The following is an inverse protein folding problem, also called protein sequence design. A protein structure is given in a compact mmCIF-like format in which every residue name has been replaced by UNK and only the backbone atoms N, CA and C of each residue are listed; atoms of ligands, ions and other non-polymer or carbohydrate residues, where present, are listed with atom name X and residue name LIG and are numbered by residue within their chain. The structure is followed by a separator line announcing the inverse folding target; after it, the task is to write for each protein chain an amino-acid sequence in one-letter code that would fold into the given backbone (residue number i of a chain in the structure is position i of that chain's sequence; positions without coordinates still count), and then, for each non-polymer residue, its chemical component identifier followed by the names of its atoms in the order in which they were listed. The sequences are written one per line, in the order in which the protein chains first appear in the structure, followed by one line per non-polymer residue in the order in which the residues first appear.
data_IF_590495596596
#
_entry.id   IF_590495596596
#
_cell.length_a   1.000
_cell.length_b   1.000
_cell.length_c   1.000
_cell.angle_alpha   90.00
_cell.angle_beta   90.00
_cell.angle_gamma   90.00
#
_symmetry.space_group_name_H-M   'P 1'
#
loop_
_entity.id
_entity.type
_entity.pdbx_description
1 polymer ?
#
# COMPACT_ATOMS: atom_id res chain seq x y z
N UNK A 1 -18.68 -17.91 105.32
CA UNK A 1 -17.93 -17.32 104.86
C UNK A 1 -17.45 -18.74 103.01
N UNK A 2 -17.27 -19.34 103.38
CA UNK A 2 -16.19 -20.72 102.44
C UNK A 2 -17.37 -20.33 100.62
N UNK A 3 -18.81 -20.27 101.08
CA UNK A 3 -19.54 -20.48 99.68
C UNK A 3 -19.74 -19.49 98.88
N UNK A 4 -19.35 -18.27 99.82
CA UNK A 4 -19.43 -17.03 98.74
C UNK A 4 -17.97 -16.62 98.18
N UNK A 5 -16.85 -17.32 98.71
CA UNK A 5 -15.32 -17.41 97.98
C UNK A 5 -15.65 -18.15 97.28
N UNK A 6 -15.84 -19.31 97.45
CA UNK A 6 -16.52 -20.73 95.96
C UNK A 6 -17.38 -19.79 94.79
N UNK A 7 -18.11 -19.27 94.89
CA UNK A 7 -19.10 -18.71 94.03
C UNK A 7 -18.18 -17.95 93.26
N UNK A 8 -17.62 -16.55 94.07
CA UNK A 8 -16.93 -16.01 93.09
C UNK A 8 -15.76 -16.01 92.33
N UNK A 9 -15.04 -17.47 93.02
CA UNK A 9 -14.48 -18.04 92.12
C UNK A 9 -14.32 -18.96 90.82
N UNK A 10 -15.56 -19.51 90.81
CA UNK A 10 -15.98 -20.46 89.86
C UNK A 10 -16.78 -19.15 88.53
N UNK A 11 -17.35 -18.30 89.47
CA UNK A 11 -18.10 -17.09 88.39
C UNK A 11 -16.63 -16.37 87.77
N UNK A 12 -15.60 -16.07 88.35
CA UNK A 12 -14.57 -14.91 87.27
C UNK A 12 -13.72 -16.06 86.51
N UNK A 13 -14.01 -17.77 87.23
CA UNK A 13 -13.51 -18.36 86.14
C UNK A 13 -14.26 -18.27 84.58
N UNK A 14 -15.33 -18.79 84.59
CA UNK A 14 -16.43 -18.74 83.90
C UNK A 14 -16.32 -17.37 82.75
N UNK A 15 -16.56 -16.12 83.76
CA UNK A 15 -16.37 -14.92 82.76
C UNK A 15 -14.90 -15.03 82.19
N UNK A 16 -13.78 -15.05 82.60
CA UNK A 16 -12.44 -15.11 82.19
C UNK A 16 -12.48 -16.55 80.42
N UNK A 17 -13.16 -17.33 80.84
CA UNK A 17 -12.77 -18.45 79.78
C UNK A 17 -13.86 -17.62 78.74
N UNK A 18 -15.38 -17.27 79.02
CA UNK A 18 -16.09 -16.61 77.82
C UNK A 18 -15.48 -15.45 77.19
N UNK A 19 -14.51 -14.97 77.85
CA UNK A 19 -14.14 -13.49 77.52
C UNK A 19 -12.52 -13.80 76.42
N UNK A 20 -12.17 -15.30 76.62
CA UNK A 20 -11.03 -15.71 75.57
C UNK A 20 -11.46 -16.60 74.48
N UNK A 21 -12.31 -16.84 74.73
CA UNK A 21 -13.33 -17.64 73.78
C UNK A 21 -14.16 -16.64 72.68
N UNK A 22 -14.38 -15.69 72.92
CA UNK A 22 -14.92 -14.58 72.24
C UNK A 22 -14.06 -13.73 71.98
N UNK A 23 -12.51 -13.68 72.26
CA UNK A 23 -11.15 -12.95 71.85
C UNK A 23 -10.83 -13.90 71.39
N UNK A 24 -10.48 -14.92 70.99
CA UNK A 24 -10.36 -16.08 70.01
C UNK A 24 -10.96 -15.57 68.71
N UNK A 25 -11.94 -15.95 69.09
CA UNK A 25 -13.45 -16.07 68.27
C UNK A 25 -13.37 -14.57 66.93
N UNK A 26 -12.90 -13.69 67.98
CA UNK A 26 -12.49 -12.33 66.94
C UNK A 26 -11.41 -12.18 66.24
N UNK A 27 -10.65 -12.54 67.16
CA UNK A 27 -8.66 -12.33 66.51
C UNK A 27 -9.38 -13.49 65.22
N UNK A 28 -9.85 -14.46 65.06
CA UNK A 28 -9.99 -15.66 63.46
C UNK A 28 -10.57 -14.86 63.00
N UNK A 29 -12.15 -13.85 63.35
CA UNK A 29 -12.81 -13.41 62.12
C UNK A 29 -12.03 -12.00 61.32
N UNK A 30 -11.47 -11.09 62.25
CA UNK A 30 -10.64 -10.03 61.91
C UNK A 30 -9.09 -10.84 60.89
N UNK A 31 -8.67 -12.18 61.23
CA UNK A 31 -7.44 -12.33 60.48
C UNK A 31 -7.83 -13.01 59.13
N UNK A 32 -9.24 -13.53 59.38
CA UNK A 32 -9.98 -14.16 58.04
C UNK A 32 -10.41 -13.12 56.91
N UNK A 33 -10.84 -12.21 57.47
CA UNK A 33 -11.40 -11.15 56.81
C UNK A 33 -10.04 -10.22 56.02
N UNK A 34 -9.15 -10.01 57.05
CA UNK A 34 -7.90 -9.54 56.78
C UNK A 34 -6.96 -10.31 55.52
N UNK A 35 -6.96 -11.93 56.00
CA UNK A 35 -6.41 -12.56 54.57
C UNK A 35 -6.59 -12.56 53.51
N UNK A 36 -8.54 -12.62 53.20
CA UNK A 36 -9.37 -12.46 52.41
C UNK A 36 -9.46 -11.41 51.18
N UNK A 37 -9.18 -10.04 52.27
CA UNK A 37 -8.78 -8.92 51.75
C UNK A 37 -7.23 -8.90 51.10
N UNK A 38 -6.05 -9.35 52.01
CA UNK A 38 -4.80 -9.17 51.23
C UNK A 38 -5.05 -10.32 50.08
N UNK A 39 -5.50 -11.56 50.10
CA UNK A 39 -5.71 -12.41 49.14
C UNK A 39 -6.49 -11.59 47.37
N UNK A 40 -7.32 -10.69 48.11
CA UNK A 40 -8.04 -10.07 46.61
C UNK A 40 -6.89 -8.76 46.16
N UNK A 41 -6.33 -8.70 47.22
CA UNK A 41 -5.44 -7.54 46.92
C UNK A 41 -3.97 -7.91 45.99
N UNK A 42 -3.61 -9.02 46.33
CA UNK A 42 -2.49 -9.79 45.70
C UNK A 42 -3.20 -10.56 44.05
N UNK A 43 -4.27 -11.21 44.39
CA UNK A 43 -4.86 -11.47 42.75
C UNK A 43 -5.22 -9.86 42.33
N UNK A 44 -5.68 -8.78 42.47
CA UNK A 44 -5.50 -7.80 41.75
C UNK A 44 -4.01 -7.07 41.26
N UNK A 45 -2.69 -7.68 42.25
CA UNK A 45 -2.00 -6.82 41.07
C UNK A 45 -1.18 -7.52 40.62
N UNK A 46 -1.45 -9.07 40.84
CA UNK A 46 -1.24 -10.31 40.13
C UNK A 46 -1.63 -10.18 38.37
N UNK A 47 -3.09 -9.16 38.17
CA UNK A 47 -3.69 -9.29 37.44
C UNK A 47 -3.36 -8.35 36.99
N UNK A 48 -2.81 -7.32 37.05
CA UNK A 48 -2.07 -5.59 36.68
C UNK A 48 -1.43 -6.28 36.09
N UNK A 49 -0.10 -7.08 36.64
CA UNK A 49 1.15 -7.30 36.23
C UNK A 49 0.79 -8.25 34.84
N UNK A 50 -0.22 -9.30 35.07
CA UNK A 50 -0.42 -9.49 33.66
C UNK A 50 -0.56 -8.51 32.62
N UNK A 51 -1.65 -7.83 32.71
CA UNK A 51 -2.03 -6.58 31.97
C UNK A 51 -0.60 -6.23 31.09
N UNK A 52 -0.11 -5.63 32.36
CA UNK A 52 1.20 -4.64 31.63
C UNK A 52 2.16 -5.53 30.53
N UNK A 53 1.90 -6.50 31.11
CA UNK A 53 2.82 -7.89 30.45
C UNK A 53 2.60 -7.55 28.73
N UNK A 54 1.29 -7.71 28.82
CA UNK A 54 0.26 -7.83 27.13
C UNK A 54 1.03 -6.66 26.47
N UNK A 55 1.09 -5.35 27.38
CA UNK A 55 0.99 -3.86 27.03
C UNK A 55 2.46 -3.60 26.48
N UNK A 56 3.63 -4.42 27.22
CA UNK A 56 4.75 -4.19 27.20
C UNK A 56 4.70 -4.72 25.69
N UNK A 57 4.29 -6.18 25.48
CA UNK A 57 4.69 -7.36 24.40
C UNK A 57 4.23 -6.43 23.41
N UNK A 58 3.09 -5.92 23.33
CA UNK A 58 2.51 -5.12 22.35
C UNK A 58 3.41 -4.13 21.72
N UNK A 59 3.78 -3.08 22.62
CA UNK A 59 4.62 -1.92 22.40
C UNK A 59 5.96 -2.35 22.30
N UNK A 60 6.85 -3.53 22.04
CA UNK A 60 8.12 -4.58 21.51
C UNK A 60 7.66 -5.04 20.18
N UNK A 61 6.68 -5.74 19.83
CA UNK A 61 6.30 -5.78 19.12
C UNK A 61 6.21 -4.52 17.81
N UNK A 62 5.21 -3.43 18.31
CA UNK A 62 5.66 -2.35 17.57
C UNK A 62 6.81 -1.59 16.87
N UNK A 63 7.58 -1.52 17.84
CA UNK A 63 9.11 -1.21 18.08
C UNK A 63 10.31 -2.30 17.43
N UNK A 64 9.57 -3.23 16.91
CA UNK A 64 10.48 -4.21 16.56
C UNK A 64 11.67 -4.88 17.13
N UNK A 65 11.55 -5.13 17.99
CA UNK A 65 12.13 -5.31 19.48
C UNK A 65 12.74 -7.05 19.45
N UNK A 66 11.80 -7.52 18.92
CA UNK A 66 11.48 -9.17 18.42
C UNK A 66 12.27 -9.47 17.17
N UNK A 67 13.26 -10.20 17.78
CA UNK A 67 13.56 -10.55 16.11
C UNK A 67 13.17 -12.27 15.44
N UNK A 68 12.97 -12.54 16.63
CA UNK A 68 12.69 -14.65 16.25
C UNK A 68 11.24 -14.71 17.53
N UNK A 69 10.28 -15.93 16.58
CA UNK A 69 9.60 -16.44 17.82
C UNK A 69 10.04 -18.46 18.27
N UNK A 70 8.87 -18.90 19.04
CA UNK A 70 8.86 -17.61 20.38
C UNK A 70 10.13 -16.91 20.87
N UNK A 71 8.88 -15.54 21.31
CA UNK A 71 9.99 -14.83 22.42
C UNK A 71 8.96 -14.93 23.31
N UNK A 72 9.92 -14.54 24.55
CA UNK A 72 9.58 -14.58 25.90
C UNK A 72 10.54 -13.83 27.19
N UNK A 73 9.72 -13.06 27.62
CA UNK A 73 10.56 -11.86 28.77
C UNK A 73 9.48 -11.84 29.84
N UNK A 74 10.55 -11.47 30.73
CA UNK A 74 10.15 -11.54 31.95
C UNK A 74 10.34 -9.74 32.81
N UNK A 75 9.09 -9.13 33.95
CA UNK A 75 9.63 -7.76 34.57
C UNK A 75 8.75 -8.04 36.00
N UNK A 76 8.84 -6.51 36.52
CA UNK A 76 8.13 -6.36 37.80
C UNK A 76 7.32 -4.88 37.99
N UNK A 77 6.46 -4.72 37.94
CA UNK A 77 5.45 -3.62 38.33
C UNK A 77 4.37 -4.12 39.76
N UNK A 78 4.81 -2.62 40.20
CA UNK A 78 3.71 -2.48 41.35
C UNK A 78 4.50 -3.96 42.82
N UNK A 79 5.52 -4.15 42.38
CA UNK A 79 5.69 -5.25 43.24
C UNK A 79 5.33 -6.66 42.71
N UNK A 80 4.57 -6.80 41.85
CA UNK A 80 4.19 -7.87 41.07
C UNK A 80 5.25 -8.38 39.86
N UNK A 81 5.59 -9.51 39.97
CA UNK A 81 6.22 -10.25 38.78
C UNK A 81 5.25 -10.84 37.34
N UNK A 82 5.56 -10.13 36.19
CA UNK A 82 5.48 -10.77 35.13
C UNK A 82 5.96 -11.84 34.11
N UNK A 83 5.54 -12.75 33.77
CA UNK A 83 6.37 -13.59 32.77
C UNK A 83 5.27 -13.69 31.34
N UNK A 84 5.76 -13.36 30.05
CA UNK A 84 5.49 -13.14 28.98
C UNK A 84 5.76 -14.41 28.02
N UNK A 85 4.77 -14.90 26.97
CA UNK A 85 5.29 -15.85 25.99
C UNK A 85 4.96 -15.08 24.67
N UNK A 86 5.51 -15.29 23.60
CA UNK A 86 4.68 -14.46 22.45
C UNK A 86 5.03 -15.76 21.42
N UNK A 87 4.20 -16.07 20.81
CA UNK A 87 4.32 -16.89 19.57
C UNK A 87 3.43 -16.71 18.36
N UNK A 88 3.47 -16.92 17.34
CA UNK A 88 3.12 -16.42 15.71
C UNK A 88 1.72 -17.66 15.38
N UNK A 89 1.25 -17.16 15.23
CA UNK A 89 0.01 -18.08 14.28
C UNK A 89 -0.13 -17.27 13.03
N UNK A 90 0.25 -17.84 11.71
CA UNK A 90 -0.52 -17.04 10.51
C UNK A 90 -0.18 -15.05 10.65
N UNK A 91 -0.61 -14.47 10.39
CA UNK A 91 -0.99 -13.16 10.57
C UNK A 91 -1.02 -12.77 11.70
N UNK A 92 -1.39 -13.27 12.76
CA UNK A 92 -1.66 -12.73 14.32
C UNK A 92 -0.46 -13.62 15.03
N UNK A 93 -0.19 -12.31 16.40
CA UNK A 93 0.43 -12.61 17.12
C UNK A 93 -0.31 -13.36 18.79
N UNK A 94 0.02 -14.41 19.40
CA UNK A 94 -0.32 -15.02 20.33
C UNK A 94 0.49 -14.24 21.66
N UNK A 95 0.05 -13.62 22.56
CA UNK A 95 0.62 -13.16 23.77
C UNK A 95 0.32 -13.82 25.06
N UNK A 96 1.18 -14.42 25.74
CA UNK A 96 0.67 -15.57 26.94
C UNK A 96 1.13 -14.44 28.00
N UNK A 97 0.63 -13.63 28.87
CA UNK A 97 1.37 -12.99 29.99
C UNK A 97 0.72 -13.58 31.67
N UNK A 98 1.74 -13.86 32.42
CA UNK A 98 1.42 -14.60 33.62
C UNK A 98 1.79 -13.50 34.55
N UNK A 99 1.01 -12.91 35.27
CA UNK A 99 1.25 -12.16 37.29
C UNK A 99 1.43 -12.86 37.84
N UNK A 100 1.92 -12.73 38.78
CA UNK A 100 2.15 -13.69 40.03
C UNK A 100 2.49 -12.27 41.15
N UNK A 101 1.96 -12.19 42.36
CA UNK A 101 2.01 -11.37 43.01
C UNK A 101 1.75 -12.83 44.68
N UNK A 102 3.47 -13.12 45.11
CA UNK A 102 3.01 -13.72 46.62
C UNK A 102 2.31 -15.07 45.96
N UNK A 103 1.34 -15.46 46.68
CA UNK A 103 0.45 -17.06 46.46
C UNK A 103 -0.58 -17.17 44.90
N UNK A 104 -0.81 -15.53 44.58
CA UNK A 104 -1.72 -15.66 43.33
C UNK A 104 -1.27 -14.89 42.00
N UNK A 105 -2.02 -15.90 41.30
CA UNK A 105 -1.27 -15.91 39.98
C UNK A 105 -2.37 -15.68 39.09
N UNK A 106 -2.22 -14.79 37.87
CA UNK A 106 -3.03 -14.54 36.72
C UNK A 106 -2.58 -14.61 35.70
N UNK A 107 -3.59 -14.76 34.57
CA UNK A 107 -3.25 -15.05 32.89
C UNK A 107 -3.59 -14.63 32.56
N UNK A 108 -3.06 -13.92 31.27
CA UNK A 108 -4.01 -13.28 30.63
C UNK A 108 -3.23 -13.87 29.36
N UNK A 109 -4.34 -14.09 28.03
CA UNK A 109 -4.24 -14.67 26.73
C UNK A 109 -4.91 -13.40 25.63
N UNK A 110 -3.84 -12.90 25.15
CA UNK A 110 -4.50 -11.90 24.03
C UNK A 110 -3.98 -12.63 22.52
N UNK A 111 -4.83 -11.91 21.60
CA UNK A 111 -4.17 -12.23 19.80
C UNK A 111 -4.49 -10.76 19.65
N UNK A 112 -2.92 -10.74 19.32
CA UNK A 112 -2.97 -9.26 18.39
C UNK A 112 -2.83 -9.09 16.97
N UNK A 113 -3.51 -8.44 15.99
CA UNK A 113 -3.07 -8.81 14.89
C UNK A 113 -2.43 -7.35 14.14
N UNK A 114 -1.60 -7.53 13.16
CA UNK A 114 -1.25 -6.37 12.65
C UNK A 114 -2.08 -5.48 12.00
N UNK A 115 -2.82 -4.33 12.28
CA UNK A 115 -3.62 -3.56 11.34
C UNK A 115 -2.84 -2.86 10.04
N UNK A 116 -3.34 -3.38 8.94
CA UNK A 116 -2.60 -2.84 7.45
C UNK A 116 -2.61 -0.82 7.71
N UNK A 117 -1.84 -0.80 7.45
CA UNK A 117 -1.67 0.63 7.24
C UNK A 117 -2.62 1.40 6.39
N UNK A 118 -3.75 1.98 6.34
CA UNK A 118 -4.41 2.56 5.82
C UNK A 118 -3.90 3.27 4.38
N UNK A 119 -4.04 2.04 3.27
CA UNK A 119 -3.76 2.90 1.84
C UNK A 119 -4.48 3.56 1.25
N UNK A 120 -3.94 4.75 0.77
CA UNK A 120 -4.83 6.18 -0.47
C UNK A 120 -4.95 5.64 -1.17
N UNK A 121 -5.61 5.37 -2.22
CA UNK A 121 -4.83 5.36 -3.88
C UNK A 121 -4.58 6.42 -4.45
N UNK A 122 -5.06 7.45 -3.77
CA UNK A 122 -4.49 8.54 -3.88
C UNK A 122 -3.47 9.26 -2.37
N UNK A 123 -2.42 9.01 -3.14
CA UNK A 123 -1.58 9.61 -1.72
C UNK A 123 -0.41 10.90 -2.11
N UNK A 124 -0.43 11.53 -1.63
CA UNK A 124 0.07 13.17 -1.91
C UNK A 124 0.95 13.52 -0.57
N UNK A 125 2.17 13.32 -0.29
CA UNK A 125 2.74 14.09 0.64
C UNK A 125 3.31 15.41 0.65
N UNK A 126 2.91 16.05 -0.27
CA UNK A 126 2.40 17.76 -0.18
C UNK A 126 1.75 18.20 -0.45
N UNK A 127 1.39 19.27 -1.44
CA UNK A 127 0.22 19.70 -2.04
C UNK A 127 0.19 19.71 -2.98
N UNK A 128 -1.82 19.25 -3.31
CA UNK A 128 -2.68 18.69 -4.06
C UNK A 128 -3.11 20.01 -5.17
N UNK A 129 -2.47 20.15 -6.27
CA UNK A 129 -3.02 21.66 -6.99
C UNK A 129 -3.86 20.81 -8.41
N UNK A 130 -4.66 21.12 -8.26
CA UNK A 130 -5.63 20.71 -9.71
C UNK A 130 -6.54 21.78 -10.21
N UNK A 131 -6.34 22.58 -11.09
CA UNK A 131 -6.91 23.70 -11.52
C UNK A 131 -8.23 23.28 -11.88
N UNK A 132 -8.92 22.70 -12.11
CA UNK A 132 -10.07 22.06 -12.99
C UNK A 132 -10.38 20.60 -12.78
N UNK A 133 -10.78 20.36 -11.56
CA UNK A 133 -11.44 18.77 -11.44
C UNK A 133 -13.15 18.47 -12.14
N UNK A 134 -13.20 18.27 -13.20
CA UNK A 134 -14.36 17.87 -14.01
C UNK A 134 -14.90 16.29 -14.11
N UNK A 135 -16.11 16.20 -13.38
CA UNK A 135 -16.44 14.29 -13.12
C UNK A 135 -18.23 14.61 -13.77
N UNK A 136 -17.98 14.43 -14.93
CA UNK A 136 -18.78 15.16 -16.10
C UNK A 136 -19.71 13.71 -16.53
N UNK A 137 -19.17 12.34 -16.05
CA UNK A 137 -19.84 11.41 -16.79
C UNK A 137 -20.91 10.45 -16.41
N UNK A 138 -21.21 9.17 -17.00
CA UNK A 138 -22.55 8.42 -16.77
C UNK A 138 -22.18 8.22 -14.70
N UNK A 139 -21.18 7.70 -14.35
CA UNK A 139 -20.57 7.39 -12.98
C UNK A 139 -19.99 8.80 -11.99
N UNK A 140 -21.07 9.57 -11.76
CA UNK A 140 -20.87 10.75 -11.35
C UNK A 140 -19.89 10.20 -9.44
N UNK A 141 -19.99 8.84 -8.98
CA UNK A 141 -19.09 9.08 -7.39
C UNK A 141 -18.13 7.75 -7.83
N UNK A 142 -17.23 8.27 -7.55
CA UNK A 142 -16.03 7.19 -7.29
C UNK A 142 -16.13 5.98 -6.28
N UNK A 143 -15.69 4.98 -6.37
CA UNK A 143 -15.72 4.20 -5.49
C UNK A 143 -13.94 3.82 -4.98
N UNK A 144 -13.82 3.61 -3.53
CA UNK A 144 -12.84 3.33 -2.81
C UNK A 144 -11.75 4.28 -3.37
N UNK A 145 -12.23 5.51 -3.49
CA UNK A 145 -11.52 6.57 -3.32
C UNK A 145 -11.21 7.69 -2.65
N UNK A 146 -10.02 6.71 -1.58
CA UNK A 146 -8.90 7.59 -0.49
C UNK A 146 -7.93 8.46 -1.31
N UNK A 147 -8.78 10.03 -0.30
CA UNK A 147 -7.27 10.89 -1.06
C UNK A 147 -6.96 10.93 0.56
N UNK A 148 -5.67 10.64 0.80
CA UNK A 148 -4.50 11.23 1.57
C UNK A 148 -3.32 12.16 1.41
N UNK A 149 -3.79 13.38 1.86
CA UNK A 149 -2.93 14.74 1.01
C UNK A 149 -2.43 15.74 2.47
N UNK A 150 -1.02 16.33 2.02
CA UNK A 150 -0.50 17.50 3.28
C UNK A 150 -1.05 17.78 3.17
N UNK A 151 -1.71 19.14 1.49
CA UNK A 151 -2.49 20.13 1.55
C UNK A 151 -3.27 20.19 0.40
N UNK A 152 -3.96 21.09 0.47
CA UNK A 152 -4.89 20.88 -0.47
C UNK A 152 -6.12 22.26 -0.66
N UNK A 153 -6.29 22.93 -1.39
CA UNK A 153 -7.43 23.82 -1.11
C UNK A 153 -9.07 23.48 -1.07
N UNK A 154 -9.62 24.48 -0.24
CA UNK A 154 -10.59 23.89 0.18
C UNK A 154 -12.16 23.79 -1.06
N UNK A 155 -11.67 24.48 -2.11
CA UNK A 155 -12.93 24.45 -3.25
C UNK A 155 -12.57 23.03 -4.06
N UNK A 156 -10.70 22.77 -4.33
CA UNK A 156 -10.80 21.48 -4.53
C UNK A 156 -10.97 20.00 -3.72
N UNK A 157 -11.01 20.18 -2.54
CA UNK A 157 -11.25 19.16 -1.44
C UNK A 157 -12.85 18.90 -1.69
N UNK A 158 -13.90 20.59 -1.75
CA UNK A 158 -15.10 19.85 -1.68
C UNK A 158 -15.73 19.44 -3.22
N UNK A 159 -14.59 19.86 -4.27
CA UNK A 159 -15.67 18.79 -5.48
C UNK A 159 -14.40 17.72 -5.54
N UNK A 160 -14.23 17.24 -4.88
CA UNK A 160 -13.40 15.50 -4.68
C UNK A 160 -14.67 15.41 -3.66
N UNK A 161 -14.93 16.05 -2.23
CA UNK A 161 -15.97 14.99 -1.86
C UNK A 161 -17.32 14.70 -2.19
N UNK A 162 -17.46 15.67 -3.45
CA UNK A 162 -18.58 15.78 -4.04
C UNK A 162 -18.65 14.63 -5.08
N UNK A 163 -17.73 14.08 -5.12
CA UNK A 163 -17.56 12.64 -6.09
C UNK A 163 -17.23 11.91 -5.66
N UNK A 164 -17.67 11.51 -3.75
CA UNK A 164 -17.54 10.92 -3.32
C UNK A 164 -16.28 10.58 -2.89
N UNK A 165 -15.12 11.46 -3.04
CA UNK A 165 -13.96 10.90 -2.27
C UNK A 165 -13.78 11.08 -0.59
N UNK A 166 -13.15 10.46 -0.36
CA UNK A 166 -12.66 10.68 1.29
C UNK A 166 -11.86 11.15 1.74
N UNK A 167 -11.74 12.51 1.98
CA UNK A 167 -10.18 13.55 1.47
C UNK A 167 -9.91 13.42 2.74
N UNK A 168 -8.72 12.87 3.25
CA UNK A 168 -8.18 13.10 4.87
C UNK A 168 -6.83 13.95 4.79
N UNK A 169 -6.65 15.11 5.12
CA UNK A 169 -5.71 15.96 5.45
C UNK A 169 -4.55 16.40 6.26
N UNK A 170 -3.45 15.88 6.53
CA UNK A 170 -2.98 15.78 7.98
C UNK A 170 -1.49 16.58 7.21
N UNK A 171 -1.43 17.89 7.89
CA UNK A 171 -0.03 18.84 7.29
C UNK A 171 1.32 18.40 7.84
N UNK A 172 0.97 17.48 9.10
CA UNK A 172 2.41 16.59 9.25
C UNK A 172 3.24 15.71 8.05
N UNK A 173 2.07 15.54 7.36
CA UNK A 173 2.43 14.64 6.24
C UNK A 173 2.22 13.08 6.60
N UNK A 174 2.37 12.00 5.51
CA UNK A 174 1.91 10.57 5.61
C UNK A 174 2.83 9.74 4.94
N UNK A 175 3.21 8.54 5.85
CA UNK A 175 4.49 7.65 5.11
C UNK A 175 4.46 7.10 4.05
N UNK A 176 3.89 7.52 2.85
CA UNK A 176 3.38 6.74 1.76
C UNK A 176 4.86 5.84 0.61
N UNK A 177 4.25 5.03 -0.44
CA UNK A 177 4.81 3.83 -0.84
C UNK A 177 6.20 5.37 -2.01
N UNK A 178 7.43 4.41 -1.58
CA UNK A 178 8.77 5.36 -2.49
C UNK A 178 8.85 4.22 -3.49
N UNK A 179 8.70 5.25 -4.88
CA UNK A 179 9.16 4.29 -6.34
C UNK A 179 10.79 4.43 -5.35
N UNK A 180 11.85 4.82 -5.19
CA UNK A 180 13.01 4.70 -5.16
C UNK A 180 13.29 3.40 -4.30
N UNK A 181 12.32 2.82 -4.07
CA UNK A 181 12.37 1.49 -3.15
C UNK A 181 11.89 0.28 -4.06
N UNK A 182 11.53 0.26 -5.34
CA UNK A 182 11.37 -0.79 -6.34
C UNK A 182 12.55 -1.23 -7.01
N UNK A 183 12.28 -2.69 -7.45
CA UNK A 183 13.05 -3.02 -7.65
C UNK A 183 13.77 -3.53 -9.07
N UNK A 184 13.41 -2.03 -10.05
CA UNK A 184 13.85 -2.30 -11.47
C UNK A 184 15.00 -1.70 -11.52
N UNK A 185 15.99 -2.28 -11.74
CA UNK A 185 17.01 -1.88 -12.36
C UNK A 185 17.52 -2.44 -14.19
N UNK A 186 17.74 -1.56 -14.67
CA UNK A 186 18.68 -1.80 -16.36
C UNK A 186 19.31 -3.38 -16.35
N UNK A 187 20.29 -2.88 -15.12
CA UNK A 187 21.63 -4.07 -15.22
C UNK A 187 20.98 -5.48 -15.20
N UNK A 188 19.81 -5.49 -14.92
CA UNK A 188 19.03 -7.12 -14.78
C UNK A 188 18.84 -7.34 -15.72
N UNK A 189 18.39 -6.50 -16.79
CA UNK A 189 17.62 -6.92 -18.01
C UNK A 189 18.73 -6.79 -18.94
N UNK A 190 19.75 -6.67 -19.35
CA UNK A 190 21.06 -6.90 -20.28
C UNK A 190 21.86 -7.30 -20.06
N UNK A 191 22.20 -8.28 -18.89
CA UNK A 191 22.88 -9.40 -18.38
C UNK A 191 23.55 -10.08 -19.87
N UNK A 192 22.68 -10.58 -20.28
CA UNK A 192 23.09 -11.30 -21.32
C UNK A 192 22.48 -11.11 -22.65
N UNK A 193 22.40 -9.65 -23.47
CA UNK A 193 22.09 -9.58 -24.17
C UNK A 193 23.21 -8.61 -25.43
N UNK A 194 23.40 -9.40 -26.70
CA UNK A 194 24.55 -8.82 -27.24
C UNK A 194 24.90 -7.52 -27.42
N UNK A 195 23.75 -7.07 -27.93
CA UNK A 195 23.71 -5.43 -28.20
C UNK A 195 24.23 -4.52 -27.09
N UNK A 196 25.86 -4.54 -26.48
CA UNK A 196 26.08 -4.04 -25.66
C UNK A 196 25.71 -2.56 -24.95
N UNK A 197 25.47 -3.44 -23.36
CA UNK A 197 24.82 -2.48 -22.38
C UNK A 197 25.64 -0.60 -22.73
N UNK A 198 26.75 -0.98 -23.25
CA UNK A 198 27.77 0.40 -22.76
C UNK A 198 28.10 1.35 -24.51
N UNK A 199 26.90 1.17 -25.76
CA UNK A 199 26.47 1.78 -26.77
C UNK A 199 25.73 2.83 -26.32
N UNK A 200 25.84 4.10 -27.22
CA UNK A 200 24.83 4.88 -27.29
C UNK A 200 23.79 4.16 -28.52
N UNK A 201 22.63 3.81 -28.55
CA UNK A 201 21.98 3.78 -29.71
C UNK A 201 21.04 4.61 -30.01
N UNK A 202 21.14 4.78 -31.01
CA UNK A 202 20.07 5.53 -32.10
C UNK A 202 19.17 4.71 -33.17
N UNK A 203 17.61 4.84 -32.83
CA UNK A 203 16.41 3.60 -33.58
C UNK A 203 16.36 4.28 -34.84
N UNK A 204 16.69 4.68 -36.09
CA UNK A 204 15.42 5.48 -36.92
C UNK A 204 14.35 4.89 -37.31
N UNK A 205 14.38 3.24 -37.56
CA UNK A 205 13.55 2.46 -37.72
C UNK A 205 13.55 1.40 -36.84
N UNK A 206 12.75 2.04 -36.12
CA UNK A 206 12.10 0.77 -35.00
C UNK A 206 11.53 -0.49 -35.68
N UNK A 207 10.58 -0.27 -36.61
CA UNK A 207 9.92 -1.38 -36.96
C UNK A 207 10.50 -2.20 -37.81
N UNK A 208 11.88 -2.01 -38.64
CA UNK A 208 12.69 -3.26 -39.28
C UNK A 208 13.68 -3.80 -38.19
N UNK A 209 13.78 -3.61 -37.06
CA UNK A 209 14.35 -4.03 -35.50
C UNK A 209 13.29 -4.68 -35.14
N UNK A 210 12.01 -4.70 -35.06
CA UNK A 210 10.91 -5.59 -35.11
C UNK A 210 10.49 -6.48 -35.73
N UNK A 211 10.83 -6.47 -37.40
CA UNK A 211 10.05 -7.36 -38.16
C UNK A 211 10.49 -8.55 -37.69
N UNK A 212 9.35 -9.48 -38.22
CA UNK A 212 9.42 -11.04 -37.83
C UNK A 212 10.14 -11.60 -36.30
N UNK A 213 10.51 -10.44 -35.30
CA UNK A 213 10.17 -10.91 -34.04
C UNK A 213 9.26 -11.21 -33.28
N UNK A 214 9.07 -12.32 -32.75
CA UNK A 214 8.11 -12.85 -31.76
C UNK A 214 8.53 -12.81 -30.47
N UNK A 215 7.97 -13.08 -29.44
CA UNK A 215 8.17 -13.07 -27.86
C UNK A 215 8.76 -12.27 -27.33
N UNK A 216 9.35 -11.86 -26.39
CA UNK A 216 10.12 -10.75 -25.64
C UNK A 216 11.44 -10.71 -26.39
N UNK A 217 11.33 -9.20 -27.02
CA UNK A 217 12.84 -8.37 -27.31
C UNK A 217 13.29 -7.42 -26.05
N UNK A 218 14.18 -7.58 -26.11
CA UNK A 218 15.09 -6.53 -25.63
C UNK A 218 16.34 -5.66 -26.06
N UNK A 219 16.04 -4.59 -26.11
CA UNK A 219 17.13 -3.83 -26.95
C UNK A 219 17.16 -2.47 -25.52
N UNK A 220 18.66 -2.94 -25.43
CA UNK A 220 19.75 -2.88 -24.71
C UNK A 220 20.75 -1.61 -24.97
N UNK A 221 21.12 -0.69 -24.27
CA UNK A 221 21.98 0.15 -24.81
C UNK A 221 22.93 1.10 -23.08
N UNK A 222 23.81 2.11 -23.86
CA UNK A 222 23.73 3.25 -22.57
C UNK A 222 22.67 4.45 -22.76
N UNK A 223 22.73 5.02 -23.84
CA UNK A 223 22.24 6.07 -23.90
C UNK A 223 21.09 5.86 -25.29
N UNK A 224 19.86 5.59 -25.01
CA UNK A 224 18.64 5.23 -26.06
C UNK A 224 18.35 6.50 -26.93
N UNK A 225 18.08 7.07 -28.36
CA UNK A 225 17.75 7.72 -28.63
C UNK A 225 16.75 7.43 -29.97
N UNK A 226 15.34 7.25 -29.51
CA UNK A 226 14.19 7.29 -30.61
C UNK A 226 14.00 8.05 -31.45
N UNK A 227 14.13 7.88 -32.83
CA UNK A 227 13.84 8.92 -33.53
C UNK A 227 13.08 8.34 -35.07
N UNK A 228 12.27 9.06 -35.74
CA UNK A 228 11.95 9.02 -37.10
C UNK A 228 10.87 8.08 -37.65
N UNK A 229 9.87 8.10 -36.45
CA UNK A 229 8.79 7.30 -36.26
C UNK A 229 7.65 7.93 -36.57
N UNK A 230 7.78 8.70 -38.13
CA UNK A 230 6.77 9.48 -38.31
C UNK A 230 5.11 9.26 -37.93
N UNK A 231 4.26 10.18 -37.74
CA UNK A 231 3.03 9.69 -37.39
C UNK A 231 2.06 8.93 -38.62
N UNK A 232 2.84 8.80 -39.45
CA UNK A 232 2.03 7.86 -40.52
C UNK A 232 2.17 6.15 -40.60
N UNK A 233 3.07 5.90 -39.56
CA UNK A 233 3.93 4.50 -39.80
C UNK A 233 3.88 4.05 -38.07
N UNK A 234 2.40 3.55 -37.73
CA UNK A 234 2.14 2.66 -37.01
C UNK A 234 3.35 1.42 -36.62
N UNK A 235 4.01 1.33 -35.30
CA UNK A 235 5.06 0.16 -35.05
C UNK A 235 3.64 -1.06 -35.05
N UNK A 236 3.33 -1.83 -35.94
CA UNK A 236 2.79 -3.55 -35.68
C UNK A 236 4.05 -4.17 -35.24
N UNK A 237 3.66 -4.88 -33.76
CA UNK A 237 4.67 -6.11 -33.18
C UNK A 237 4.16 -6.80 -32.76
N UNK A 238 4.35 -8.25 -32.53
CA UNK A 238 3.74 -9.77 -32.17
C UNK A 238 4.67 -9.90 -31.03
N UNK A 239 5.71 -9.01 -30.80
CA UNK A 239 6.76 -9.41 -29.27
C UNK A 239 5.92 -8.27 -28.28
N UNK A 240 6.51 -8.73 -27.03
CA UNK A 240 6.58 -7.77 -26.25
C UNK A 240 8.36 -6.73 -26.22
N UNK A 241 7.81 -5.70 -26.08
CA UNK A 241 9.25 -5.01 -26.23
C UNK A 241 9.87 -4.28 -24.96
N UNK A 242 10.97 -4.68 -24.84
CA UNK A 242 11.69 -3.73 -23.60
C UNK A 242 12.51 -3.02 -24.31
N UNK A 243 12.46 -1.96 -24.06
CA UNK A 243 14.06 -0.41 -24.10
C UNK A 243 14.48 -0.60 -23.39
N UNK A 244 15.65 -0.83 -22.72
CA UNK A 244 16.58 -0.68 -21.61
C UNK A 244 17.90 0.03 -21.46
N UNK A 245 17.98 1.39 -21.22
CA UNK A 245 18.84 2.35 -20.93
C UNK A 245 19.83 1.95 -19.70
N UNK A 246 20.64 1.74 -19.60
CA UNK A 246 21.47 2.51 -18.73
C UNK A 246 21.30 4.02 -18.01
N UNK A 247 21.92 4.57 -18.55
CA UNK A 247 21.48 5.77 -18.94
C UNK A 247 20.06 6.26 -19.27
N UNK A 248 19.99 7.45 -20.70
CA UNK A 248 18.82 7.70 -20.94
C UNK A 248 18.22 7.02 -21.82
N UNK A 249 16.77 7.06 -22.16
CA UNK A 249 15.90 6.86 -23.24
C UNK A 249 15.47 8.20 -23.84
N UNK A 250 15.81 8.92 -24.96
CA UNK A 250 15.59 10.15 -25.65
C UNK A 250 14.04 9.62 -26.96
N UNK A 251 13.24 10.44 -26.81
CA UNK A 251 12.31 9.98 -27.99
C UNK A 251 12.06 11.26 -28.55
N UNK A 252 11.67 11.07 -29.82
CA UNK A 252 12.06 12.59 -30.82
C UNK A 252 10.72 12.91 -31.14
N UNK A 253 9.85 12.03 -31.54
CA UNK A 253 8.59 11.61 -32.42
C UNK A 253 7.37 11.11 -31.02
N UNK A 254 6.43 11.68 -32.14
CA UNK A 254 5.20 10.59 -31.58
C UNK A 254 5.23 8.67 -31.89
N UNK A 255 5.43 7.72 -31.17
CA UNK A 255 5.71 6.58 -31.71
C UNK A 255 4.34 6.08 -31.13
N UNK A 256 3.50 5.51 -32.50
CA UNK A 256 2.49 5.12 -32.63
C UNK A 256 2.62 3.72 -32.64
N UNK A 257 1.89 2.76 -31.52
CA UNK A 257 1.75 1.13 -31.24
C UNK A 257 0.54 0.84 -31.65
N UNK A 258 0.46 -0.73 -32.56
CA UNK A 258 -0.54 -0.97 -33.08
C UNK A 258 -0.68 -2.38 -32.21
N UNK A 259 -1.39 -2.65 -31.58
CA UNK A 259 -1.77 -4.42 -30.83
C UNK A 259 -2.21 -5.02 -31.46
N UNK A 260 -1.61 -6.05 -32.11
CA UNK A 260 -1.54 -7.04 -33.38
C UNK A 260 -1.17 -8.54 -32.74
N UNK A 261 -0.99 -8.79 -31.48
CA UNK A 261 -0.54 -10.10 -31.27
C UNK A 261 -1.85 -11.21 -31.89
N UNK A 262 -2.01 -11.76 -32.53
CA UNK A 262 -2.68 -12.44 -32.93
C UNK A 262 -3.02 -14.18 -32.70
N UNK A 263 -1.62 -14.69 -32.33
CA UNK A 263 -1.40 -15.87 -31.79
C UNK A 263 -1.28 -16.44 -30.23
N UNK A 264 -1.04 -15.33 -29.44
CA UNK A 264 -1.11 -16.04 -28.10
C UNK A 264 -2.09 -15.65 -26.86
N UNK A 265 -3.05 -15.18 -27.06
CA UNK A 265 -4.23 -14.47 -26.47
C UNK A 265 -3.39 -14.19 -25.32
N UNK A 266 -2.57 -13.21 -25.31
CA UNK A 266 -1.99 -12.31 -24.23
C UNK A 266 -1.98 -11.02 -24.64
N UNK A 267 -1.99 -10.25 -23.36
CA UNK A 267 -1.74 -8.98 -23.68
C UNK A 267 -0.77 -8.07 -24.32
N UNK A 268 -0.56 -6.99 -24.82
CA UNK A 268 0.33 -6.22 -25.43
C UNK A 268 1.24 -5.52 -24.60
N UNK A 269 2.61 -6.03 -24.51
CA UNK A 269 3.45 -5.24 -23.67
C UNK A 269 4.65 -4.53 -23.56
N UNK A 270 4.69 -3.23 -23.57
CA UNK A 270 5.71 -2.24 -24.00
C UNK A 270 6.25 -1.20 -22.57
N UNK A 271 7.60 -1.55 -22.57
CA UNK A 271 8.24 -1.47 -21.48
C UNK A 271 9.57 -0.56 -21.82
N UNK A 272 9.65 1.13 -21.16
CA UNK A 272 10.65 1.66 -21.34
C UNK A 272 11.11 1.85 -19.75
N UNK A 273 12.77 1.43 -19.85
CA UNK A 273 13.53 1.35 -18.59
C UNK A 273 14.86 2.31 -18.68
N UNK A 274 14.86 3.16 -17.75
CA UNK A 274 15.59 3.85 -17.75
C UNK A 274 16.62 4.22 -16.31
N UNK A 275 17.97 4.10 -16.37
CA UNK A 275 18.40 3.85 -15.25
C UNK A 275 19.36 5.82 -14.67
N UNK A 276 18.62 6.65 -16.05
CA UNK A 276 19.19 7.91 -16.10
C UNK A 276 17.21 8.21 -16.15
N UNK A 277 16.88 9.21 -17.58
CA UNK A 277 15.99 9.76 -17.27
C UNK A 277 15.37 9.17 -18.70
N UNK A 278 13.89 9.54 -18.76
CA UNK A 278 13.00 9.05 -19.93
C UNK A 278 12.54 10.72 -20.41
N UNK A 279 13.17 11.11 -21.78
CA UNK A 279 12.94 12.30 -22.24
C UNK A 279 11.95 12.18 -23.43
N UNK A 280 10.97 13.19 -23.78
CA UNK A 280 10.04 13.46 -24.80
C UNK A 280 10.05 14.30 -25.00
N UNK A 281 10.87 14.86 -26.62
CA UNK A 281 10.99 15.93 -27.27
C UNK A 281 10.31 16.03 -28.37
N UNK A 282 9.55 17.55 -28.47
CA UNK A 282 9.07 17.89 -29.55
C UNK A 282 8.19 16.89 -30.16
N UNK A 283 6.81 16.81 -29.79
CA UNK A 283 6.08 16.24 -30.73
C UNK A 283 5.87 14.96 -30.59
N UNK A 284 6.50 14.28 -29.38
CA UNK A 284 7.26 12.81 -28.50
C UNK A 284 5.70 12.50 -28.17
N UNK A 285 5.52 11.00 -27.66
CA UNK A 285 4.47 10.88 -26.92
C UNK A 285 4.05 9.56 -27.41
N UNK A 286 3.81 8.89 -26.63
CA UNK A 286 3.16 7.44 -26.88
C UNK A 286 1.65 7.31 -27.52
N UNK A 287 1.54 6.74 -28.56
CA UNK A 287 0.13 6.65 -28.91
C UNK A 287 0.10 5.17 -29.07
N UNK A 288 -0.60 4.34 -28.20
CA UNK A 288 -1.30 3.06 -28.31
C UNK A 288 -2.40 2.60 -28.84
N UNK A 289 -2.49 1.92 -29.71
CA UNK A 289 -4.21 1.56 -29.83
C UNK A 289 -4.25 -0.18 -30.34
N UNK A 290 -4.99 -0.59 -30.06
CA UNK A 290 -5.38 -1.61 -30.86
C UNK A 290 -5.52 -3.09 -29.96
N UNK A 291 -5.18 -2.81 -29.01
CA UNK A 291 -4.77 -4.56 -28.08
C UNK A 291 -6.42 -5.26 -28.28
N UNK A 292 -6.73 -6.40 -29.23
CA UNK A 292 -7.90 -7.47 -28.84
C UNK A 292 -7.47 -7.77 -27.32
N UNK A 293 -6.39 -8.02 -26.92
CA UNK A 293 -6.10 -8.87 -25.74
C UNK A 293 -5.71 -8.36 -24.52
N UNK A 294 -6.23 -6.89 -24.26
CA UNK A 294 -5.83 -6.07 -23.19
C UNK A 294 -3.88 -5.44 -23.77
N UNK A 295 -3.57 -4.68 -22.69
CA UNK A 295 -1.96 -4.39 -23.02
C UNK A 295 -1.52 -3.81 -21.69
N UNK A 296 -0.13 -3.83 -21.42
CA UNK A 296 1.39 -3.02 -20.60
C UNK A 296 1.81 -2.38 -20.67
N UNK A 297 1.77 -1.04 -20.03
CA UNK A 297 2.81 -0.14 -20.47
C UNK A 297 3.28 0.45 -19.27
N UNK A 298 4.90 0.61 -19.53
CA UNK A 298 5.58 0.61 -18.33
C UNK A 298 6.26 1.82 -18.90
N UNK A 299 6.54 3.10 -18.15
CA UNK A 299 7.90 3.99 -18.16
C UNK A 299 8.64 4.04 -16.57
N UNK A 300 9.38 3.88 -16.53
CA UNK A 300 10.54 3.37 -15.32
C UNK A 300 11.35 4.41 -15.67
N UNK A 301 12.12 5.41 -14.67
CA UNK A 301 13.28 6.03 -14.87
C UNK A 301 13.61 6.49 -13.54
N UNK A 302 14.53 6.54 -13.21
CA UNK A 302 15.69 6.44 -11.96
C UNK A 302 15.70 8.05 -11.51
N UNK A 303 15.72 8.71 -12.90
CA UNK A 303 16.19 10.31 -12.89
C UNK A 303 15.08 10.79 -13.57
N UNK A 304 13.70 10.69 -13.61
CA UNK A 304 12.98 11.55 -13.55
C UNK A 304 12.10 11.24 -14.92
N UNK A 305 11.04 11.71 -15.62
CA UNK A 305 10.49 11.72 -16.58
C UNK A 305 9.93 12.94 -16.84
N UNK A 306 10.10 13.78 -17.99
CA UNK A 306 10.44 14.81 -18.81
C UNK A 306 9.47 14.94 -20.24
N UNK A 307 8.56 15.50 -20.40
CA UNK A 307 7.82 15.84 -21.64
C UNK A 307 8.11 17.47 -21.71
N UNK A 308 9.23 17.98 -23.18
CA UNK A 308 8.75 18.99 -23.34
C UNK A 308 7.68 19.20 -24.61
N UNK A 309 6.82 18.24 -25.03
CA UNK A 309 6.09 18.09 -26.03
C UNK A 309 4.60 18.37 -25.31
N UNK A 310 4.15 19.12 -26.39
CA UNK A 310 2.51 19.73 -26.42
C UNK A 310 1.47 18.39 -26.19
N UNK A 311 2.32 17.02 -26.87
CA UNK A 311 1.19 15.92 -26.83
C UNK A 311 1.10 15.16 -25.69
N UNK A 312 0.05 14.02 -25.56
CA UNK A 312 -0.34 13.36 -24.61
C UNK A 312 1.51 12.85 -24.53
N UNK A 313 1.62 12.21 -23.13
CA UNK A 313 2.71 11.63 -22.39
C UNK A 313 2.11 10.25 -22.63
N UNK A 314 1.04 9.56 -22.93
CA UNK A 314 0.23 8.94 -23.26
C UNK A 314 -0.91 8.71 -23.30
N UNK A 315 -1.27 8.65 -24.62
CA UNK A 315 -2.40 8.17 -25.28
C UNK A 315 -3.11 6.68 -26.03
N UNK A 316 -4.12 6.26 -25.34
CA UNK A 316 -4.62 4.99 -25.50
C UNK A 316 -5.69 5.01 -26.38
N UNK A 317 -5.91 4.43 -27.20
CA UNK A 317 -6.56 4.56 -28.64
C UNK A 317 -7.30 3.34 -28.63
N UNK A 318 -9.11 3.01 -29.47
CA UNK A 318 -8.96 1.83 -30.40
C UNK A 318 -10.20 1.57 -29.41
N UNK A 319 -10.65 0.13 -30.20
CA UNK A 319 -11.51 -0.75 -28.82
C UNK A 319 -10.99 -1.80 -28.32
N UNK A 320 -10.57 -1.51 -27.27
CA UNK A 320 -9.86 -3.13 -26.56
C UNK A 320 -10.82 -3.76 -25.90
N UNK A 321 -10.41 -5.29 -26.49
CA UNK A 321 -11.63 -6.57 -26.30
C UNK A 321 -11.40 -7.12 -24.95
N UNK A 322 -12.11 -8.24 -24.11
CA UNK A 322 -12.67 -8.55 -22.69
C UNK A 322 -12.00 -9.18 -22.28
N UNK A 323 -10.70 -9.93 -22.21
CA UNK A 323 -10.64 -11.08 -21.67
C UNK A 323 -9.19 -10.46 -20.40
N UNK A 324 -8.38 -9.66 -21.00
CA UNK A 324 -7.43 -9.15 -19.83
C UNK A 324 -7.49 -8.07 -19.59
N UNK A 325 -6.94 -7.64 -18.00
CA UNK A 325 -6.43 -6.93 -17.24
C UNK A 325 -5.81 -6.08 -17.96
N UNK A 326 -5.69 -4.47 -18.09
CA UNK A 326 -4.83 -3.61 -18.84
C UNK A 326 -4.28 -2.53 -17.77
N UNK A 327 -3.28 -2.52 -17.60
CA UNK A 327 -2.01 -2.09 -16.99
C UNK A 327 -1.23 -0.43 -17.35
N UNK A 328 -1.21 0.04 -16.77
CA UNK A 328 -0.24 1.65 -17.14
C UNK A 328 0.37 2.21 -15.89
N UNK A 329 1.88 2.01 -16.33
CA UNK A 329 3.00 2.47 -14.59
C UNK A 329 3.86 3.67 -15.14
N UNK A 330 3.41 4.34 -14.62
CA UNK A 330 4.64 5.46 -14.87
C UNK A 330 5.29 5.62 -13.58
N UNK A 331 6.49 5.42 -13.36
CA UNK A 331 7.28 5.03 -11.98
C UNK A 331 8.47 5.56 -12.27
N UNK A 332 8.86 6.51 -11.32
CA UNK A 332 10.24 7.63 -10.83
C UNK A 332 10.14 7.83 -9.49
N UNK A 333 11.44 7.30 -9.08
CA UNK A 333 12.16 8.35 -7.67
C UNK A 333 12.01 9.63 -7.53
N UNK A 334 12.10 10.36 -8.72
CA UNK A 334 12.15 12.00 -9.23
C UNK A 334 10.70 12.67 -9.39
N UNK A 335 10.46 13.38 -10.41
CA UNK A 335 9.60 13.98 -10.85
C UNK A 335 9.36 13.28 -11.87
N UNK A 336 8.10 13.43 -12.23
CA UNK A 336 7.12 13.51 -13.84
C UNK A 336 6.76 14.78 -13.88
N UNK A 337 7.54 15.43 -15.12
CA UNK A 337 7.20 16.71 -15.97
C UNK A 337 6.21 16.41 -16.96
N UNK A 338 5.33 17.02 -17.60
CA UNK A 338 4.67 17.00 -19.20
C UNK A 338 4.40 18.11 -19.42
N UNK A 339 4.41 19.10 -20.50
CA UNK A 339 3.52 20.36 -21.26
C UNK A 339 2.19 19.16 -21.48
N UNK A 340 1.97 18.56 -22.02
CA UNK A 340 0.75 17.83 -22.35
C UNK A 340 0.09 17.35 -21.51
N UNK A 341 -0.99 16.20 -21.72
CA UNK A 341 -1.63 15.41 -20.65
C UNK A 341 -0.39 14.38 -19.99
N UNK A 342 -1.13 13.70 -19.02
CA UNK A 342 -0.08 12.57 -18.67
C UNK A 342 -0.87 11.17 -19.20
N UNK A 343 -2.29 11.16 -19.59
CA UNK A 343 -2.72 10.14 -20.03
C UNK A 343 -4.14 10.47 -20.33
N UNK A 344 -4.23 10.44 -22.10
CA UNK A 344 -5.76 10.87 -22.65
C UNK A 344 -6.34 9.44 -23.27
N UNK A 345 -7.61 8.81 -22.75
CA UNK A 345 -7.22 7.65 -22.79
C UNK A 345 -9.17 7.95 -23.71
N UNK A 346 -9.69 8.18 -24.97
CA UNK A 346 -10.48 8.34 -25.51
C UNK A 346 -11.34 6.77 -26.16
N UNK A 347 -10.60 5.58 -25.39
CA UNK A 347 -10.79 4.73 -26.29
C UNK A 347 -12.07 4.01 -25.54
N UNK A 348 -13.28 3.17 -25.87
CA UNK A 348 -13.59 2.49 -24.81
C UNK A 348 -13.10 1.43 -24.78
N UNK A 349 -12.65 0.29 -23.47
CA UNK A 349 -12.65 -0.69 -23.15
C UNK A 349 -13.78 -1.70 -22.28
N UNK A 350 -13.48 -3.16 -22.71
CA UNK A 350 -14.64 -4.26 -22.05
C UNK A 350 -13.83 -4.73 -20.64
N UNK A 351 -12.93 -4.40 -20.49
CA UNK A 351 -11.80 -4.44 -19.03
C UNK A 351 -11.52 -3.49 -17.95
N UNK A 352 -11.14 -4.17 -16.61
CA UNK A 352 -10.47 -3.01 -16.08
C UNK A 352 -9.33 -2.60 -16.56
N UNK A 353 -9.48 -1.34 -16.31
CA UNK A 353 -7.92 -0.37 -16.51
C UNK A 353 -7.27 0.02 -15.40
N UNK A 354 -6.31 -0.80 -15.27
CA UNK A 354 -5.15 0.30 -13.83
C UNK A 354 -4.26 1.35 -14.26
N UNK A 355 -3.94 2.04 -13.49
CA UNK A 355 -3.53 3.63 -14.15
C UNK A 355 -2.82 3.71 -12.68
N UNK A 356 -1.73 3.00 -12.19
CA UNK A 356 -0.55 2.91 -11.11
C UNK A 356 0.50 4.19 -11.96
N UNK A 357 0.55 5.71 -10.71
CA UNK A 357 1.25 6.92 -11.37
C UNK A 357 1.82 7.30 -9.98
N UNK A 358 3.64 6.82 -10.10
CA UNK A 358 4.29 6.71 -8.49
C UNK A 358 5.54 7.60 -9.32
N UNK A 359 5.40 8.62 -8.39
CA UNK A 359 6.55 9.92 -8.42
C UNK A 359 6.71 10.30 -7.57
N UNK A 360 8.39 10.00 -6.87
CA UNK A 360 8.38 10.08 -5.09
C UNK A 360 8.57 12.04 -4.97
N UNK A 361 8.66 12.67 -5.96
CA UNK A 361 9.21 14.07 -5.57
C UNK A 361 8.25 14.98 -6.41
N UNK A 362 7.05 14.40 -7.15
CA UNK A 362 5.91 15.17 -7.85
C UNK A 362 5.73 14.94 -8.82
N UNK A 363 4.45 15.40 -9.46
CA UNK A 363 4.16 15.35 -10.89
C UNK A 363 3.55 16.32 -11.29
N UNK A 364 3.91 16.97 -12.58
CA UNK A 364 3.55 18.46 -12.78
C UNK A 364 2.73 18.06 -13.98
N UNK A 365 1.86 18.69 -14.55
CA UNK A 365 1.51 18.93 -16.17
C UNK A 365 1.13 20.27 -16.32
N UNK A 366 1.49 20.70 -17.09
CA UNK A 366 1.14 22.29 -18.08
C UNK A 366 -0.75 22.01 -18.21
N UNK A 367 -0.96 20.94 -19.15
CA UNK A 367 -2.05 20.50 -19.93
C UNK A 367 -3.12 19.98 -18.96
N UNK A 368 -2.55 18.89 -18.67
CA UNK A 368 -3.70 18.19 -17.44
C UNK A 368 -3.36 16.48 -17.36
N UNK A 369 -3.46 16.23 -16.18
CA UNK A 369 -3.66 15.19 -15.62
C UNK A 369 -4.30 14.04 -16.24
N UNK A 370 -5.19 13.52 -15.85
CA UNK A 370 -6.19 12.36 -17.10
C UNK A 370 -7.25 13.51 -17.91
N UNK A 371 -7.29 12.85 -19.27
CA UNK A 371 -8.50 13.06 -19.73
C UNK A 371 -9.25 11.75 -20.35
N UNK A 372 -9.77 11.51 -19.60
CA UNK A 372 -10.92 10.38 -19.76
C UNK A 372 -12.20 10.83 -20.03
N UNK A 373 -12.45 9.96 -22.12
CA UNK A 373 -13.53 10.00 -22.54
C UNK A 373 -13.95 9.13 -23.19
N UNK A 374 -13.22 7.65 -22.50
CA UNK A 374 -13.07 6.60 -23.14
C UNK A 374 -14.97 5.52 -22.38
N UNK A 375 -15.47 5.07 -22.70
CA UNK A 375 -16.74 4.44 -22.11
C UNK A 375 -16.31 2.63 -21.71
N UNK A 376 -16.69 2.37 -20.60
CA UNK A 376 -17.05 0.60 -20.87
C UNK A 376 -18.37 0.30 -21.37
N UNK A 377 -17.96 -1.05 -21.98
CA UNK A 377 -18.68 -1.70 -22.90
C UNK A 377 -19.76 -1.43 -22.66
N UNK A 378 -21.20 -1.85 -23.41
CA UNK A 378 -22.83 -1.51 -23.32
C UNK A 378 -23.22 -2.62 -22.24
N UNK A 379 -22.42 -3.47 -21.87
CA UNK A 379 -23.11 -4.22 -20.89
C UNK A 379 -22.93 -4.08 -19.48
N UNK A 380 -23.58 -4.31 -18.26
CA UNK A 380 -23.64 -4.42 -17.23
C UNK A 380 -22.52 -4.94 -16.05
N UNK A 381 -21.60 -5.16 -16.88
CA UNK A 381 -20.46 -5.85 -16.19
C UNK A 381 -19.62 -4.60 -15.39
N UNK A 382 -19.24 -5.13 -14.39
CA UNK A 382 -18.58 -4.17 -13.22
C UNK A 382 -17.07 -3.88 -13.60
N UNK A 383 -17.02 -3.20 -15.05
CA UNK A 383 -15.41 -3.03 -15.59
C UNK A 383 -15.11 -1.48 -14.57
N UNK A 384 -14.14 -1.53 -14.00
CA UNK A 384 -13.74 -0.56 -13.60
C UNK A 384 -12.45 0.57 -14.11
N UNK A 385 -12.07 1.83 -14.12
CA UNK A 385 -11.11 2.42 -14.09
C UNK A 385 -10.14 2.81 -12.79
N UNK A 386 -8.97 2.00 -12.53
CA UNK A 386 -8.42 1.99 -11.25
C UNK A 386 -7.44 3.01 -11.24
N UNK A 387 -7.57 3.88 -10.39
CA UNK A 387 -6.71 5.06 -10.65
C UNK A 387 -5.71 5.14 -8.83
N UNK A 388 -4.54 5.14 -9.23
CA UNK A 388 -3.21 5.64 -8.38
C UNK A 388 -2.26 6.21 -8.70
N UNK A 389 -2.49 7.58 -8.11
CA UNK A 389 -1.42 9.05 -7.94
C UNK A 389 -0.55 8.69 -6.48
N UNK A 390 0.52 7.80 -6.53
CA UNK A 390 1.66 7.81 -5.27
C UNK A 390 2.40 9.12 -5.49
N UNK A 391 2.83 10.00 -4.12
CA UNK A 391 3.56 10.94 -4.19
C UNK A 391 4.47 10.76 -3.14
N UNK A 392 5.36 10.71 -2.49
CA UNK A 392 5.82 10.19 -1.16
C UNK A 392 6.61 11.37 -0.07
N UNK A 393 7.26 12.15 -1.48
CA UNK A 393 7.83 13.16 -0.60
C UNK A 393 7.71 14.86 -1.85
N UNK A 394 6.62 14.95 -2.28
CA UNK A 394 6.14 16.00 -3.45
C UNK A 394 5.31 16.61 -4.30
N UNK A 395 4.61 17.57 -4.63
CA UNK A 395 3.23 18.11 -4.61
C UNK A 395 3.10 17.60 -5.72
N UNK A 396 1.49 17.51 -6.01
CA UNK A 396 0.99 17.26 -7.25
C UNK A 396 0.65 18.70 -8.20
N UNK A 397 0.92 19.25 -9.45
CA UNK A 397 0.15 20.12 -9.65
C UNK A 397 -0.43 19.90 -11.80
N UNK A 398 -1.12 20.21 -11.79
CA UNK A 398 -2.19 19.28 -12.80
C UNK A 398 -2.91 20.24 -13.25
N UNK A 399 -3.03 20.88 -14.77
CA UNK A 399 -4.21 21.75 -14.89
C UNK A 399 -5.70 21.08 -14.98
N UNK A 400 -5.67 20.02 -15.57
CA UNK A 400 -7.28 19.63 -15.11
C UNK A 400 -7.24 18.00 -14.83
N UNK A 401 -8.06 17.37 -14.23
CA UNK A 401 -8.50 15.91 -14.51
C UNK A 401 -9.92 16.54 -15.01
N UNK A 402 -9.68 15.50 -16.22
CA UNK A 402 -11.36 15.42 -17.11
C UNK A 402 -12.02 13.86 -17.76
N UNK A 403 -12.91 13.71 -17.05
CA UNK A 403 -14.01 12.03 -16.46
C UNK A 403 -14.92 12.37 -17.35
N UNK A 404 -15.40 11.85 -18.92
CA UNK A 404 -16.87 12.37 -19.74
C UNK A 404 -17.21 11.03 -20.23
N UNK A 405 -16.43 10.21 -20.05
CA UNK A 405 -17.15 8.85 -20.47
C UNK A 405 -18.04 7.96 -19.44
N UNK A 406 -18.70 6.74 -19.87
CA UNK A 406 -19.26 5.68 -19.05
C UNK A 406 -18.70 5.22 -17.80
N UNK A 407 -17.69 4.99 -17.93
CA UNK A 407 -17.21 4.13 -17.51
C UNK A 407 -17.27 4.46 -16.06
N UNK A 408 -16.90 3.22 -14.90
CA UNK A 408 -17.18 3.36 -13.45
C UNK A 408 -15.47 3.38 -12.90
N UNK A 409 -15.39 4.61 -11.96
CA UNK A 409 -13.99 4.79 -11.27
C UNK A 409 -13.77 4.49 -10.02
N UNK A 410 -12.67 4.04 -10.14
CA UNK A 410 -12.02 3.53 -8.57
C UNK A 410 -10.80 3.78 -8.50
N UNK A 411 -10.41 4.08 -6.70
CA UNK A 411 -9.50 4.38 -6.79
C UNK A 411 -8.47 2.46 -6.48
N UNK A 412 -7.66 2.55 -6.98
CA UNK A 412 -6.84 1.02 -7.16
C UNK A 412 -6.14 0.74 -5.43
N UNK A 413 -7.84 -0.09 -5.03
CA UNK A 413 -7.66 -0.48 -3.85
C UNK A 413 -6.55 -1.36 -2.87
N UNK A 414 -6.32 -1.69 -2.07
CA UNK A 414 -5.17 -2.90 -1.21
C UNK A 414 -5.41 -3.85 -1.71
N UNK A 415 -7.19 -4.49 -1.41
CA UNK A 415 -7.15 -5.81 -1.78
C UNK A 415 -7.40 -5.92 -3.42
N UNK A 416 -7.43 -5.17 -4.12
CA UNK A 416 -7.39 -5.06 -6.09
C UNK A 416 -5.50 -4.98 -5.81
N UNK A 417 -4.93 -4.21 -5.28
CA UNK A 417 -3.24 -4.86 -5.37
C UNK A 417 -3.19 -6.30 -4.69
N UNK A 418 -3.26 -6.73 -4.05
CA UNK A 418 -3.37 -8.12 -3.66
C UNK A 418 -3.47 -8.92 -4.63
N UNK A 419 -5.16 -8.77 -4.95
CA UNK A 419 -5.45 -9.30 -6.10
C UNK A 419 -4.43 -9.96 -7.13
N UNK A 420 -4.35 -8.33 -7.81
CA UNK A 420 -3.18 -8.59 -9.02
C UNK A 420 -2.04 -9.02 -8.27
N UNK A 421 -1.26 -8.75 -7.12
CA UNK A 421 0.10 -9.28 -7.05
C UNK A 421 -0.40 -11.07 -6.28
N UNK A 422 -1.38 -11.55 -5.94
CA UNK A 422 -1.18 -13.02 -5.83
C UNK A 422 -2.15 -13.92 -6.59
N UNK A 423 -3.44 -13.58 -7.06
CA UNK A 423 -4.50 -14.19 -7.45
C UNK A 423 -4.90 -14.12 -9.18
N UNK A 424 -4.34 -12.82 -9.74
CA UNK A 424 -4.57 -12.52 -11.14
C UNK A 424 -3.58 -13.26 -11.91
N UNK A 425 -3.97 -14.00 -12.80
CA UNK A 425 -3.61 -14.62 -13.81
C UNK A 425 -2.93 -14.46 -15.46
N UNK A 426 -3.92 -13.06 -15.59
CA UNK A 426 -3.80 -12.51 -17.23
C UNK A 426 -2.94 -11.26 -16.90
N UNK A 427 -2.17 -10.82 -15.52
CA UNK A 427 -1.73 -9.67 -15.43
C UNK A 427 0.38 -10.99 -15.76
N UNK A 428 1.07 -10.20 -16.68
CA UNK A 428 2.29 -10.44 -16.93
C UNK A 428 2.99 -11.00 -15.96
N UNK A 429 3.93 -11.74 -15.54
CA UNK A 429 4.74 -11.89 -13.72
C UNK A 429 5.48 -10.89 -13.88
N UNK A 430 6.13 -9.88 -14.73
CA UNK A 430 7.07 -8.59 -14.53
C UNK A 430 6.14 -7.84 -14.74
N UNK A 431 4.71 -7.37 -14.78
CA UNK A 431 3.94 -6.09 -14.18
C UNK A 431 3.39 -6.94 -12.85
N UNK A 432 3.03 -8.23 -12.58
CA UNK A 432 2.96 -8.20 -11.47
C UNK A 432 3.44 -8.05 -10.27
N UNK A 433 4.81 -8.21 -10.15
CA UNK A 433 5.95 -7.86 -9.27
C UNK A 433 5.81 -6.89 -8.59
N UNK A 434 5.67 -5.60 -9.68
CA UNK A 434 5.26 -3.95 -9.78
C UNK A 434 4.19 -3.78 -8.47
N UNK A 435 2.83 -4.99 -8.73
CA UNK A 435 2.03 -4.45 -7.59
C UNK A 435 2.24 -5.38 -6.26
N UNK A 436 3.22 -6.65 -6.56
CA UNK A 436 3.65 -7.28 -5.23
C UNK A 436 4.52 -6.26 -4.20
N UNK A 437 5.53 -5.49 -4.64
CA UNK A 437 6.76 -4.81 -4.65
C UNK A 437 5.69 -3.23 -3.59
N UNK A 438 4.94 -3.16 -4.25
CA UNK A 438 3.77 -2.10 -3.82
C UNK A 438 3.25 -2.22 -2.80
N UNK A 439 2.47 -3.88 -2.48
CA UNK A 439 1.69 -4.47 -1.48
C UNK A 439 2.93 -4.78 -0.43
N UNK A 440 4.01 -5.32 -0.88
CA UNK A 440 4.74 -5.57 0.64
C UNK A 440 5.37 -4.53 0.96
N UNK A 441 5.39 -3.10 0.38
CA UNK A 441 5.80 -1.90 1.35
C UNK A 441 4.50 -1.16 1.75
N UNK A 442 2.93 -1.52 1.53
CA UNK A 442 2.07 -1.15 2.35
C UNK A 442 1.85 -2.23 3.46
N UNK A 443 2.43 -3.31 3.31
CA UNK A 443 2.40 -4.32 4.73
C UNK A 443 3.84 -4.03 5.26
N UNK A 444 4.38 -3.49 5.15
CA UNK A 444 5.89 -3.00 5.86
C UNK A 444 5.84 -1.67 6.25
N UNK A 445 4.83 -1.22 5.73
CA UNK A 445 4.96 0.35 6.31
C UNK A 445 3.95 0.15 7.83
N UNK A 446 4.31 -0.15 9.04
CA UNK A 446 4.39 0.51 10.04
C UNK A 446 2.58 -0.02 10.29
N UNK A 447 2.09 -0.81 10.89
CA UNK A 447 1.55 -1.09 11.85
C UNK A 447 2.23 -1.20 13.14
N UNK A 448 2.36 0.20 13.66
CA UNK A 448 2.27 0.36 14.70
C UNK A 448 0.91 0.27 15.54
N UNK A 449 -0.26 -0.14 14.79
CA UNK A 449 -1.35 -0.62 15.30
C UNK A 449 -1.51 -1.32 15.49
N UNK A 450 -1.60 -2.12 16.27
CA UNK A 450 -1.90 -3.53 16.92
C UNK A 450 -3.31 -3.50 17.09
N UNK A 451 -4.38 -4.46 16.37
CA UNK A 451 -5.97 -4.78 16.79
C UNK A 451 -5.86 -5.81 17.66
N UNK A 452 -6.50 -5.69 19.17
CA UNK A 452 -6.47 -6.80 20.03
C UNK A 452 -7.77 -7.40 19.33
N UNK A 453 -7.77 -8.56 18.98
CA UNK A 453 -8.66 -9.46 18.77
C UNK A 453 -9.37 -9.91 19.31
N UNK A 454 -8.57 -10.45 20.60
CA UNK A 454 -9.16 -11.11 21.63
C UNK A 454 -8.20 -10.66 22.99
N UNK A 455 -9.03 -10.76 24.15
CA UNK A 455 -8.17 -10.82 24.98
C UNK A 455 -9.36 -11.76 26.47
N UNK A 456 -8.54 -12.98 27.24
CA UNK A 456 -8.95 -13.73 27.63
C UNK A 456 -8.25 -13.66 29.02
N UNK A 457 -8.90 -13.50 30.23
CA UNK A 457 -8.21 -13.64 31.44
C UNK A 457 -8.91 -14.95 32.44
N UNK A 458 -7.41 -15.23 33.13
CA UNK A 458 -7.78 -16.34 33.77
C UNK A 458 -7.43 -16.42 35.01
#
# INVERSE_FOLDING_TARGET
MKAKKGFILTTTLAIITILTIAGAIGLYIVTKETRVTVDTSDSIKALKAAESGVEIAIIKLKNRLITSFPYSFSGTIGNATYTVTLDVNGNSFIIDSKGKKNDAERRIVASVEKKGSTFFPFSINGELRINRFHNKGRSRSWTDAQLGVKSISEELKKAFEESAFTVRVDPSGFDFPKASNIDISPEKYCSDVELSKDKNLTLSDLKELLKNKSGTVFICGKNISIEGIGSENALDFDADLFIVAKENVTISSELKFTGNKQSDNSADNLSFIAGGQIIFNSNAGIDFSGSQEGYNILLYAQKGIESTSSNNLIKISGNQNTEYTSNVFIITPETVRTKGNLIFEPSTTKKDVNFLIWADKGIESEQGGFKITGNSGNTFDNNERNFSILVSNGNVNLNFWFFAGQEQRSGLSYDEIKYYCEEDTTIPSFYKNIYCQLKDMIDGRDSKTFEIKSWKIY
#
